data_IF_907351504707
#
_entry.id   IF_907351504707
#
_cell.length_a   1.000
_cell.length_b   1.000
_cell.length_c   1.000
_cell.angle_alpha   90.00
_cell.angle_beta   90.00
_cell.angle_gamma   90.00
#
_symmetry.space_group_name_H-M   'P 1'
#
loop_
_entity.id
_entity.type
_entity.pdbx_description
1 polymer ?
#
# COMPACT_ATOMS: atom_id res chain seq x y z
N UNK A 1 -15.94 43.95 5.27
CA UNK A 1 -16.96 42.75 4.68
C UNK A 1 -15.70 41.92 4.34
N UNK A 2 -15.40 40.85 5.16
CA UNK A 2 -14.70 39.91 5.03
C UNK A 2 -15.42 38.68 4.52
N UNK A 3 -15.45 38.64 2.95
CA UNK A 3 -16.65 37.30 2.33
C UNK A 3 -15.58 36.50 2.84
N UNK A 4 -16.35 35.32 3.35
CA UNK A 4 -16.20 34.07 3.31
C UNK A 4 -15.50 32.98 2.38
N UNK A 5 -13.92 33.07 2.27
CA UNK A 5 -13.87 31.88 1.06
C UNK A 5 -14.48 30.88 1.34
N UNK A 6 -14.98 30.13 -0.15
CA UNK A 6 -15.42 28.67 -0.20
C UNK A 6 -14.57 28.13 0.98
N UNK A 7 -14.79 26.87 1.21
CA UNK A 7 -14.42 25.72 1.62
C UNK A 7 -14.20 24.98 0.87
N UNK A 8 -12.14 24.69 0.78
CA UNK A 8 -11.77 23.98 -0.54
C UNK A 8 -12.62 22.27 -0.48
N UNK A 9 -13.24 22.02 -1.68
CA UNK A 9 -13.89 20.95 -1.55
C UNK A 9 -12.92 19.54 -0.77
N UNK A 10 -11.58 19.59 -0.63
CA UNK A 10 -10.52 18.64 -0.03
C UNK A 10 -11.28 18.52 1.23
N UNK A 11 -11.32 19.91 2.22
CA UNK A 11 -11.77 19.99 3.38
C UNK A 11 -13.18 20.15 3.87
N UNK A 12 -14.04 19.80 3.00
CA UNK A 12 -15.57 20.03 3.07
C UNK A 12 -15.71 18.79 3.85
N UNK A 13 -17.01 18.72 5.01
CA UNK A 13 -17.31 17.63 5.59
C UNK A 13 -18.86 17.35 4.93
N UNK A 14 -18.75 15.99 4.70
CA UNK A 14 -20.16 15.23 4.48
C UNK A 14 -21.09 15.39 5.73
N UNK A 15 -22.63 15.09 5.92
CA UNK A 15 -22.86 14.93 6.85
C UNK A 15 -22.95 13.51 7.42
N UNK A 16 -22.86 13.27 8.39
CA UNK A 16 -22.31 12.06 9.54
C UNK A 16 -22.79 10.75 8.90
N UNK A 17 -24.19 10.76 8.49
CA UNK A 17 -24.22 8.95 7.47
C UNK A 17 -23.90 8.70 6.33
N UNK A 18 -24.01 9.87 5.68
CA UNK A 18 -22.91 10.33 4.10
C UNK A 18 -21.27 9.82 4.64
N UNK A 19 -20.74 10.18 5.64
CA UNK A 19 -19.46 9.25 5.53
C UNK A 19 -19.15 8.21 6.06
N UNK A 20 -20.39 7.99 6.72
CA UNK A 20 -20.51 6.83 7.08
C UNK A 20 -20.50 5.61 6.08
N UNK A 21 -21.26 5.73 5.09
CA UNK A 21 -21.66 4.85 3.79
C UNK A 21 -20.47 5.04 3.10
N UNK A 22 -20.00 6.53 2.84
CA UNK A 22 -18.68 6.29 1.36
C UNK A 22 -17.56 5.69 2.67
N UNK A 23 -17.72 5.93 3.87
CA UNK A 23 -16.38 5.01 4.22
C UNK A 23 -16.36 3.77 4.00
N UNK A 24 -17.44 3.43 4.83
CA UNK A 24 -17.74 2.10 4.03
C UNK A 24 -17.33 1.49 2.58
N UNK A 25 -18.07 2.11 1.65
CA UNK A 25 -17.63 1.94 0.01
C UNK A 25 -16.68 1.56 -0.29
N UNK A 26 -15.00 3.01 0.78
CA UNK A 26 -14.02 2.76 0.27
C UNK A 26 -12.92 1.86 1.36
N UNK A 27 -13.58 1.02 1.95
CA UNK A 27 -13.02 0.19 2.57
C UNK A 27 -13.78 -1.01 1.56
N UNK A 28 -14.99 -1.06 1.34
CA UNK A 28 -15.13 -2.42 0.35
C UNK A 28 -14.55 -2.19 -1.16
N UNK A 29 -14.72 -1.25 -1.64
CA UNK A 29 -13.28 -0.82 -2.70
C UNK A 29 -11.89 -1.31 -2.92
N UNK A 30 -11.26 -1.44 -1.44
CA UNK A 30 -9.94 -1.42 -1.00
C UNK A 30 -9.70 -2.65 -1.21
N UNK A 31 -10.45 -3.33 -0.43
CA UNK A 31 -10.58 -4.69 0.34
C UNK A 31 -9.83 -5.63 -0.55
N UNK A 32 -10.01 -5.69 -1.55
CA UNK A 32 -9.51 -7.07 -3.02
C UNK A 32 -8.15 -6.11 -2.92
N UNK A 33 -7.61 -5.10 -3.62
CA UNK A 33 -6.05 -4.81 -3.61
C UNK A 33 -5.57 -4.72 -2.37
N UNK A 34 -5.91 -5.22 -0.87
CA UNK A 34 -5.14 -4.87 0.35
C UNK A 34 -4.94 -6.34 0.27
N UNK A 35 -5.55 -7.02 -0.10
CA UNK A 35 -5.74 -8.65 0.68
C UNK A 35 -5.02 -10.04 -0.44
N UNK A 36 -5.16 -8.98 -1.55
CA UNK A 36 -4.24 -9.47 -2.59
C UNK A 36 -3.07 -10.06 -2.64
N UNK A 37 -2.09 -8.74 -2.18
CA UNK A 37 -0.52 -9.22 -2.35
C UNK A 37 -0.26 -10.21 -1.02
N UNK A 38 -0.64 -10.22 0.01
CA UNK A 38 -0.12 -10.78 0.95
C UNK A 38 -0.78 -12.67 0.84
N UNK A 39 -1.58 -12.46 0.07
CA UNK A 39 -2.45 -13.52 -0.54
C UNK A 39 -0.91 -14.29 -1.29
N UNK A 40 -0.96 -13.56 -2.11
CA UNK A 40 0.00 -13.76 -3.34
C UNK A 40 1.35 -14.71 -2.89
N UNK A 41 1.91 -13.51 -1.72
CA UNK A 41 3.14 -13.65 -1.25
C UNK A 41 3.15 -14.99 -0.08
N UNK A 42 2.55 -14.73 0.65
CA UNK A 42 2.34 -16.11 1.54
C UNK A 42 1.93 -17.49 0.47
N UNK A 43 0.99 -18.00 -0.13
CA UNK A 43 0.91 -18.48 -1.34
C UNK A 43 2.19 -18.78 -1.82
N UNK A 44 2.78 -18.32 -2.51
CA UNK A 44 4.23 -18.21 -3.02
C UNK A 44 5.67 -18.61 -2.52
N UNK A 45 5.26 -18.69 -1.27
CA UNK A 45 6.25 -19.14 0.08
C UNK A 45 5.52 -19.86 0.99
N UNK A 46 4.42 -21.12 0.40
CA UNK A 46 4.01 -22.10 1.08
C UNK A 46 3.56 -22.02 2.31
N UNK A 47 3.01 -20.76 3.32
CA UNK A 47 2.40 -20.84 4.22
C UNK A 47 1.00 -21.75 4.50
N UNK A 48 0.71 -21.59 5.79
CA UNK A 48 -0.45 -22.52 5.93
C UNK A 48 -1.30 -21.69 5.88
N UNK A 49 -2.68 -21.80 5.60
CA UNK A 49 -4.21 -21.19 5.23
C UNK A 49 -4.09 -20.16 6.10
N UNK A 50 -3.95 -20.73 7.63
CA UNK A 50 -4.10 -20.11 9.08
C UNK A 50 -3.09 -18.89 9.17
N UNK A 51 -1.96 -18.85 8.45
CA UNK A 51 -0.84 -17.91 8.66
C UNK A 51 -1.28 -16.86 7.41
N UNK A 52 -2.21 -17.16 6.49
CA UNK A 52 -2.30 -16.21 5.21
C UNK A 52 -2.98 -15.51 5.25
N UNK A 53 -4.39 -16.23 6.25
CA UNK A 53 -5.37 -15.09 6.61
C UNK A 53 -5.34 -14.15 7.86
N UNK A 54 -4.03 -14.80 9.02
CA UNK A 54 -3.39 -14.05 9.59
C UNK A 54 -2.59 -12.56 8.94
N UNK A 55 -1.63 -12.91 7.96
CA UNK A 55 -1.06 -12.14 7.25
C UNK A 55 -1.72 -11.08 6.53
N UNK A 56 -3.48 -11.39 6.02
CA UNK A 56 -4.45 -10.58 5.19
C UNK A 56 -4.89 -9.38 6.40
N UNK A 57 -5.09 -10.31 7.09
CA UNK A 57 -5.61 -9.38 8.66
C UNK A 57 -5.29 -8.39 9.09
N UNK A 58 -3.73 -8.78 8.89
CA UNK A 58 -2.61 -7.90 9.86
C UNK A 58 -2.05 -6.65 8.33
N UNK A 59 -2.35 -7.20 7.18
CA UNK A 59 -2.51 -6.42 6.28
C UNK A 59 -3.82 -4.91 6.36
N UNK A 60 -4.69 -5.80 6.11
CA UNK A 60 -5.73 -4.44 6.49
C UNK A 60 -5.78 -4.11 7.77
N UNK A 61 -5.47 -4.21 8.99
CA UNK A 61 -5.33 -3.59 9.89
C UNK A 61 -3.92 -2.46 9.60
N UNK A 62 -3.21 -2.96 9.49
CA UNK A 62 -1.99 -2.04 8.82
C UNK A 62 -2.24 -1.20 7.62
N UNK A 63 -2.78 -1.18 6.92
CA UNK A 63 -2.90 -0.44 5.96
C UNK A 63 -4.06 0.58 6.37
N UNK A 64 -5.16 0.08 7.24
CA UNK A 64 -5.88 0.89 8.34
C UNK A 64 -4.99 2.00 8.91
N UNK A 65 -3.84 1.75 9.55
CA UNK A 65 -3.13 2.59 10.31
C UNK A 65 -2.50 3.52 9.49
N UNK A 66 -1.88 2.87 8.46
CA UNK A 66 -1.09 3.96 7.70
C UNK A 66 -1.93 5.28 6.67
N UNK A 67 -3.41 4.68 6.36
CA UNK A 67 -4.44 5.46 6.19
C UNK A 67 -4.64 6.84 7.02
N UNK A 68 -4.53 6.40 8.34
CA UNK A 68 -4.75 7.22 9.52
C UNK A 68 -3.81 8.42 9.81
N UNK A 69 -2.49 7.45 9.85
CA UNK A 69 -1.22 8.20 10.13
C UNK A 69 -0.91 9.73 8.29
N UNK A 70 -1.02 9.25 7.85
CA UNK A 70 -1.00 10.14 6.62
C UNK A 70 -2.26 10.83 5.83
N UNK A 71 -3.48 10.60 6.46
CA UNK A 71 -4.39 11.47 6.33
C UNK A 71 -4.98 12.46 7.86
N UNK A 72 -4.64 12.10 8.88
CA UNK A 72 -4.89 12.75 10.01
C UNK A 72 -3.04 13.39 9.95
N UNK A 73 -2.61 13.30 9.33
CA UNK A 73 -0.24 13.94 9.72
C UNK A 73 -0.03 13.94 11.26
N UNK A 74 1.13 13.52 11.38
CA UNK A 74 1.66 14.03 12.52
C UNK A 74 2.84 14.75 12.69
N UNK A 75 2.79 16.19 12.43
CA UNK A 75 3.76 16.88 12.53
C UNK A 75 4.38 17.42 10.78
N UNK A 76 5.64 16.82 10.57
CA UNK A 76 5.85 16.77 8.67
C UNK A 76 5.55 15.64 8.02
N UNK A 77 5.28 14.67 8.93
CA UNK A 77 4.65 13.36 8.38
C UNK A 77 3.46 13.50 8.10
N UNK A 78 3.19 12.96 6.76
CA UNK A 78 1.79 13.05 6.95
C UNK A 78 1.41 14.05 5.36
N UNK A 79 0.50 13.54 4.48
CA UNK A 79 -0.03 14.76 3.06
C UNK A 79 -1.21 15.18 4.03
N UNK A 80 -1.90 14.99 4.47
CA UNK A 80 -3.07 15.99 4.77
C UNK A 80 -4.58 15.83 3.70
N UNK A 81 -4.34 14.54 2.83
CA UNK A 81 -5.04 14.31 2.01
C UNK A 81 -5.79 13.62 1.93
N UNK A 82 -6.87 13.03 1.63
CA UNK A 82 -7.85 12.39 1.75
C UNK A 82 -7.60 10.93 0.63
N UNK A 83 -6.24 10.61 0.70
CA UNK A 83 -6.47 8.86 -0.04
C UNK A 83 -6.02 7.77 0.83
N UNK A 84 -6.27 6.86 0.31
CA UNK A 84 -6.22 5.39 1.34
C UNK A 84 -4.59 4.92 0.95
N UNK A 85 -4.00 4.96 2.03
CA UNK A 85 -2.90 3.91 1.37
C UNK A 85 -3.43 2.25 1.45
N UNK A 86 -2.53 1.23 0.59
CA UNK A 86 -2.81 0.19 0.56
C UNK A 86 -1.23 -0.64 0.44
N UNK A 87 -1.22 -1.87 0.11
CA UNK A 87 -0.30 -2.62 0.19
C UNK A 87 0.14 -2.70 -1.58
N UNK A 88 1.27 -2.60 -1.63
CA UNK A 88 1.99 -2.13 -3.48
C UNK A 88 2.00 -3.54 -3.90
N UNK A 89 1.76 -4.32 -5.00
CA UNK A 89 2.12 -5.14 -5.82
C UNK A 89 3.70 -4.98 -6.69
N UNK A 90 3.77 -3.90 -6.63
CA UNK A 90 5.75 -3.88 -7.06
C UNK A 90 6.64 -4.79 -5.99
N UNK A 91 6.51 -4.57 -4.78
CA UNK A 91 6.82 -5.57 -4.00
C UNK A 91 7.36 -6.78 -4.29
N UNK A 92 6.20 -7.14 -4.66
CA UNK A 92 5.65 -8.91 -4.45
C UNK A 92 6.50 -9.60 -5.18
N UNK A 93 7.34 -9.74 -6.26
CA UNK A 93 8.04 -10.40 -6.94
C UNK A 93 9.48 -10.36 -6.08
N UNK A 94 10.11 -9.23 -5.78
CA UNK A 94 11.18 -9.38 -4.82
C UNK A 94 10.89 -9.78 -3.59
N UNK A 95 9.80 -10.00 -3.37
CA UNK A 95 9.56 -10.63 -1.61
C UNK A 95 9.58 -12.06 -2.05
N UNK A 96 8.90 -12.56 -2.97
CA UNK A 96 8.88 -13.83 -3.70
C UNK A 96 10.79 -14.15 -3.66
N UNK A 97 11.38 -13.32 -4.42
CA UNK A 97 12.70 -14.23 -4.76
C UNK A 97 13.56 -14.26 -3.29
N UNK A 98 13.47 -13.26 -2.15
CA UNK A 98 13.84 -13.41 -1.04
C UNK A 98 13.37 -14.27 -0.16
N UNK A 99 12.03 -14.18 -0.19
CA UNK A 99 11.50 -16.03 0.15
C UNK A 99 11.93 -17.11 -0.28
N UNK A 100 12.08 -17.29 -1.47
CA UNK A 100 13.01 -18.48 -1.89
C UNK A 100 14.67 -18.61 -1.71
N UNK A 101 15.04 -17.14 -1.57
CA UNK A 101 16.39 -17.48 -0.96
C UNK A 101 16.95 -17.67 -0.19
N UNK A 102 15.74 -17.43 0.87
CA UNK A 102 16.05 -17.44 2.85
C UNK A 102 16.25 -19.01 3.07
N UNK A 103 16.49 -19.25 4.43
CA UNK A 103 16.85 -20.39 4.68
C UNK A 103 15.15 -21.40 5.05
N UNK A 104 15.38 -22.77 4.65
CA UNK A 104 13.77 -23.19 5.23
C UNK A 104 13.47 -22.72 6.53
N UNK A 105 12.24 -21.95 6.42
CA UNK A 105 11.38 -22.07 7.74
C UNK A 105 11.82 -20.04 8.61
N UNK A 106 12.66 -19.41 7.42
CA UNK A 106 13.24 -18.44 7.61
C UNK A 106 12.43 -16.94 5.82
N UNK A 107 11.99 -17.46 5.63
CA UNK A 107 11.26 -16.69 4.54
C UNK A 107 10.39 -15.77 4.89
N UNK A 108 9.07 -15.78 5.91
CA UNK A 108 8.45 -14.32 6.53
C UNK A 108 9.45 -13.69 6.92
N UNK A 109 10.53 -13.78 8.26
CA UNK A 109 11.24 -13.05 8.69
C UNK A 109 12.07 -12.30 8.02
N UNK A 110 12.96 -13.12 6.26
CA UNK A 110 13.97 -12.17 6.08
C UNK A 110 12.62 -11.19 5.18
N UNK A 111 11.96 -11.40 5.00
CA UNK A 111 10.89 -10.84 3.95
C UNK A 111 10.94 -9.55 4.78
N UNK A 112 10.63 -9.75 5.97
CA UNK A 112 9.97 -8.52 6.41
C UNK A 112 11.50 -7.69 6.99
N UNK A 113 12.30 -8.23 7.36
CA UNK A 113 13.50 -7.38 7.93
C UNK A 113 13.71 -6.86 6.09
N UNK A 114 13.76 -7.09 5.48
CA UNK A 114 14.60 -6.58 4.22
C UNK A 114 13.30 -5.27 3.75
N UNK A 115 11.99 -5.66 4.00
CA UNK A 115 11.03 -4.76 3.79
C UNK A 115 11.08 -3.64 5.11
N UNK A 116 11.06 -3.74 6.04
CA UNK A 116 11.68 -2.61 7.13
C UNK A 116 12.75 -2.28 6.56
N UNK A 117 13.88 -2.71 6.38
CA UNK A 117 15.33 -1.76 6.10
C UNK A 117 14.91 -1.11 4.66
N UNK A 118 14.24 -1.78 3.81
CA UNK A 118 13.72 -0.75 2.13
C UNK A 118 12.91 0.58 2.68
N UNK A 119 11.95 0.37 3.45
CA UNK A 119 10.85 1.22 3.93
C UNK A 119 11.51 2.08 5.06
N UNK A 120 12.67 1.69 5.82
CA UNK A 120 13.63 3.46 6.45
C UNK A 120 14.70 3.70 5.48
N UNK A 121 14.99 3.02 4.54
CA UNK A 121 16.16 3.33 3.38
C UNK A 121 15.19 3.89 2.25
N UNK A 122 14.21 4.23 2.07
CA UNK A 122 13.22 4.47 1.04
C UNK A 122 12.55 5.82 2.02
N UNK A 123 12.45 5.81 3.67
CA UNK A 123 12.52 7.25 4.00
C UNK A 123 13.03 8.53 4.17
N UNK A 124 14.14 7.71 4.01
CA UNK A 124 15.66 8.22 4.26
C UNK A 124 15.89 9.31 2.86
N UNK A 125 15.77 8.32 1.99
CA UNK A 125 15.98 8.85 0.41
C UNK A 125 14.92 9.32 -0.32
N UNK A 126 13.33 9.82 0.17
CA UNK A 126 12.58 10.05 -0.09
C UNK A 126 12.72 11.97 -0.92
N UNK A 127 13.59 12.67 -0.27
CA UNK A 127 13.58 13.66 -0.47
C UNK A 127 14.66 14.10 -2.14
N UNK A 128 15.36 12.97 -2.03
CA UNK A 128 16.56 13.05 -2.83
C UNK A 128 16.29 12.68 -4.55
N UNK A 129 15.19 11.71 -3.89
CA UNK A 129 14.74 10.34 -4.93
C UNK A 129 13.37 11.32 -5.86
N UNK A 130 12.89 12.04 -5.12
CA UNK A 130 11.75 13.18 -5.40
C UNK A 130 12.37 13.73 -6.44
N UNK A 131 13.76 13.87 -6.39
CA UNK A 131 14.39 14.82 -7.36
C UNK A 131 14.62 13.96 -8.75
N UNK A 132 14.70 12.71 -8.93
CA UNK A 132 15.01 11.87 -9.78
C UNK A 132 13.85 11.46 -10.74
N UNK A 133 12.27 11.79 -9.97
CA UNK A 133 11.12 11.61 -10.72
C UNK A 133 11.06 11.75 -11.81
N UNK A 134 11.50 13.49 -12.25
CA UNK A 134 11.78 13.99 -13.83
C UNK A 134 12.37 13.43 -14.47
N UNK A 135 13.08 12.40 -14.67
CA UNK A 135 13.70 11.61 -15.62
C UNK A 135 12.83 9.72 -15.31
N UNK A 136 11.70 9.81 -14.98
CA UNK A 136 10.30 9.14 -15.40
C UNK A 136 9.14 9.86 -16.02
N UNK A 137 8.98 10.15 -17.31
CA UNK A 137 8.37 10.44 -18.05
C UNK A 137 7.07 9.52 -18.12
N UNK A 138 6.04 9.99 -17.87
CA UNK A 138 4.38 9.10 -18.17
C UNK A 138 4.75 7.74 -18.55
N UNK A 139 5.05 7.83 -19.40
CA UNK A 139 5.37 6.36 -20.72
C UNK A 139 6.07 5.10 -19.95
N UNK A 140 7.24 5.65 -19.05
CA UNK A 140 7.82 4.89 -18.30
C UNK A 140 7.14 3.98 -17.27
N UNK A 141 6.47 5.54 -16.46
CA UNK A 141 5.62 5.08 -15.21
C UNK A 141 4.32 3.91 -15.26
N UNK A 142 3.86 4.56 -16.69
CA UNK A 142 2.81 3.27 -17.00
C UNK A 142 2.92 2.24 -17.37
N UNK A 143 3.92 2.05 -18.08
CA UNK A 143 4.36 0.94 -18.89
C UNK A 143 4.90 -0.35 -17.70
N UNK A 144 5.48 0.69 -16.71
CA UNK A 144 5.63 -0.14 -15.72
C UNK A 144 4.53 -0.62 -14.10
N UNK A 145 3.44 0.25 -14.56
CA UNK A 145 2.29 0.13 -13.81
C UNK A 145 1.55 -1.23 -14.42
N UNK A 146 1.44 -1.26 -15.92
CA UNK A 146 0.90 -2.21 -16.62
C UNK A 146 1.40 -3.62 -16.72
N UNK A 147 3.05 -3.27 -16.66
CA UNK A 147 3.98 -4.95 -16.20
C UNK A 147 3.33 -5.05 -14.61
N UNK A 148 3.21 -4.38 -14.31
CA UNK A 148 3.05 -5.12 -12.35
C UNK A 148 1.24 -5.86 -13.01
N UNK A 149 0.41 -5.17 -13.57
CA UNK A 149 -0.79 -5.64 -13.44
C UNK A 149 -0.43 -6.90 -14.26
N UNK A 150 0.21 -7.48 -15.33
CA UNK A 150 -0.08 -8.24 -16.53
C UNK A 150 0.41 -9.43 -15.62
N UNK A 151 1.85 -9.05 -14.66
CA UNK A 151 2.33 -9.89 -14.28
C UNK A 151 1.79 -10.62 -12.74
N UNK A 152 0.58 -10.24 -12.41
CA UNK A 152 -0.59 -11.10 -11.48
C UNK A 152 -1.73 -11.28 -12.00
N UNK A 153 -1.62 -11.55 -13.19
CA UNK A 153 -3.07 -12.06 -14.00
C UNK A 153 -3.11 -14.02 -13.66
N UNK A 154 -1.76 -14.62 -13.93
CA UNK A 154 -1.66 -15.80 -13.50
C UNK A 154 -2.25 -16.19 -11.85
N UNK A 155 -1.95 -15.13 -11.25
CA UNK A 155 -2.07 -14.81 -9.58
C UNK A 155 -3.55 -15.04 -9.54
N UNK A 156 -4.27 -14.20 -10.09
CA UNK A 156 -5.71 -13.87 -10.40
C UNK A 156 -6.85 -15.23 -10.78
N UNK A 157 -5.81 -16.29 -11.89
CA UNK A 157 -6.43 -17.25 -12.20
C UNK A 157 -6.38 -18.62 -11.78
N UNK A 158 -5.39 -18.82 -11.41
CA UNK A 158 -4.69 -19.87 -10.02
C UNK A 158 -5.35 -19.93 -8.82
#
# INVERSE_FOLDING_TARGET
MVTAQPVHPVDASLPPGRLLTSGLQHVAAMYAGVVAPPLVVGAGIGLSTADITFLMSASLFTAGLATLLQTLGIGRIGARLPFVNGVSFAGVAPMLAIGKSAAPGHALPAIYGAVIVAGVAGFVLAPYFCRLVRFFPPVVTGSVITLIGLSLLPVAVN
#
